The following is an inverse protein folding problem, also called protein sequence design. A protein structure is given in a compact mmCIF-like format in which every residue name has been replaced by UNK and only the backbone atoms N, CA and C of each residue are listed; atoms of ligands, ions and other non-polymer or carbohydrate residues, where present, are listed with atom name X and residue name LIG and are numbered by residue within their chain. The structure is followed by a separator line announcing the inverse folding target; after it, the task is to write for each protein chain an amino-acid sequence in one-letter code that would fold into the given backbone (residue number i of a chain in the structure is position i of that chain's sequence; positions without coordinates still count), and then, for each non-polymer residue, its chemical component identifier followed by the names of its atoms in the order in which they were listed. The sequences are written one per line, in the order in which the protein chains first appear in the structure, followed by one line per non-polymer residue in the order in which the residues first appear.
data_IF_984388693539
#
_entry.id   IF_984388693539
#
_cell.length_a   1.000
_cell.length_b   1.000
_cell.length_c   1.000
_cell.angle_alpha   90.00
_cell.angle_beta   90.00
_cell.angle_gamma   90.00
#
_symmetry.space_group_name_H-M   'P 1'
#
loop_
_entity.id
_entity.type
_entity.pdbx_description
1 polymer ?
#
# COMPACT_ATOMS: atom_id res chain seq x y z
N UNK A 1 -13.77 -10.72 -4.49
CA UNK A 1 -13.01 -11.28 -3.71
C UNK A 1 -11.83 -10.41 -3.30
N UNK A 2 -12.17 -9.83 -1.78
CA UNK A 2 -11.52 -9.20 -0.90
C UNK A 2 -10.29 -9.22 -0.52
N UNK A 3 -9.52 -10.06 -1.11
CA UNK A 3 -8.20 -10.02 -1.07
C UNK A 3 -7.71 -9.43 -2.13
N UNK A 4 -8.04 -9.61 -3.29
CA UNK A 4 -7.67 -9.31 -4.72
C UNK A 4 -7.78 -7.68 -4.42
N UNK A 5 -8.81 -7.14 -3.94
CA UNK A 5 -8.80 -5.97 -3.92
C UNK A 5 -7.60 -5.36 -2.71
N UNK A 6 -7.60 -5.67 -1.56
CA UNK A 6 -6.61 -5.80 -0.71
C UNK A 6 -5.34 -5.84 -1.30
N UNK A 7 -5.02 -6.79 -2.22
CA UNK A 7 -3.72 -6.79 -2.59
C UNK A 7 -2.73 -5.46 -3.73
N UNK A 8 -4.11 -5.82 -4.67
CA UNK A 8 -3.91 -4.53 -5.63
C UNK A 8 -4.07 -2.87 -4.73
N UNK A 9 -4.84 -2.38 -4.27
CA UNK A 9 -4.75 -1.50 -3.30
C UNK A 9 -3.18 -1.49 -2.72
N UNK A 10 -2.24 -2.78 -2.00
CA UNK A 10 -1.20 -2.24 -1.66
C UNK A 10 -0.32 -2.09 -2.43
N UNK A 11 -0.32 -2.96 -3.66
CA UNK A 11 0.32 -2.47 -5.13
C UNK A 11 -0.05 -0.88 -5.51
N UNK A 12 -0.79 -0.72 -5.75
CA UNK A 12 -1.06 0.64 -6.30
C UNK A 12 -0.65 1.58 -4.96
N UNK A 13 -0.48 1.65 -3.85
CA UNK A 13 0.36 2.11 -2.80
C UNK A 13 1.35 2.20 -2.87
N UNK A 14 1.96 1.17 -2.81
CA UNK A 14 3.53 0.83 -3.14
C UNK A 14 4.36 1.25 -4.01
N UNK A 15 3.43 1.36 -5.32
CA UNK A 15 3.94 2.07 -6.58
C UNK A 15 3.82 3.24 -6.80
N UNK A 16 2.95 4.01 -6.03
CA UNK A 16 2.65 5.74 -5.92
C UNK A 16 4.13 5.84 -4.95
N UNK A 17 4.62 5.47 -4.48
CA UNK A 17 5.85 5.91 -3.31
C UNK A 17 6.99 5.32 -3.87
N UNK A 18 7.05 4.61 -5.29
CA UNK A 18 8.09 4.46 -6.02
C UNK A 18 8.41 5.04 -7.47
N UNK A 19 7.62 5.02 -7.74
CA UNK A 19 7.24 6.13 -9.36
C UNK A 19 7.11 7.28 -9.36
N UNK A 20 5.77 7.67 -8.67
CA UNK A 20 5.09 8.96 -8.34
C UNK A 20 5.59 9.84 -7.71
N UNK A 21 6.45 10.00 -6.88
CA UNK A 21 7.46 10.65 -5.48
C UNK A 21 6.56 11.99 -5.88
N UNK A 22 7.50 12.31 -6.81
CA UNK A 22 7.49 14.05 -7.50
C UNK A 22 5.86 14.87 -7.46
N UNK A 23 4.96 14.02 -7.42
CA UNK A 23 3.42 14.54 -7.58
C UNK A 23 2.55 14.13 -6.08
N UNK A 24 3.55 14.00 -5.37
CA UNK A 24 2.81 13.71 -4.10
C UNK A 24 1.53 14.06 -3.36
N UNK A 25 1.48 15.51 -3.73
CA UNK A 25 0.01 16.31 -3.68
C UNK A 25 -1.03 15.60 -4.20
N UNK A 26 -0.86 14.98 -5.74
CA UNK A 26 -2.19 14.69 -6.34
C UNK A 26 -2.45 13.13 -5.54
N UNK A 27 -1.78 12.30 -4.60
CA UNK A 27 -2.24 11.08 -4.51
C UNK A 27 -2.19 11.09 -2.95
N UNK A 28 -1.84 12.02 -2.20
CA UNK A 28 -1.32 11.76 -0.90
C UNK A 28 -3.15 11.40 0.52
N UNK A 29 -3.52 12.43 -0.39
CA UNK A 29 -5.25 11.63 0.02
C UNK A 29 -5.92 10.37 -0.36
N UNK A 30 -4.97 9.82 -1.44
CA UNK A 30 -5.73 8.69 -1.81
C UNK A 30 -5.12 7.82 -1.60
N UNK A 31 -3.74 7.66 -1.28
CA UNK A 31 -2.79 7.03 -0.43
C UNK A 31 -3.07 6.36 1.14
N UNK A 32 -4.05 7.65 2.06
CA UNK A 32 -4.38 7.81 3.32
C UNK A 32 -5.67 6.97 3.71
N UNK A 33 -6.62 7.22 2.38
CA UNK A 33 -7.97 6.49 2.25
C UNK A 33 -7.54 5.10 1.83
N UNK A 34 -6.79 4.86 1.31
CA UNK A 34 -6.42 3.27 0.64
C UNK A 34 -5.75 2.62 2.01
N UNK A 35 -5.01 3.34 2.66
CA UNK A 35 -4.30 2.93 3.48
C UNK A 35 -5.35 2.43 4.64
N UNK A 36 -6.43 3.08 5.02
CA UNK A 36 -7.37 3.05 6.14
C UNK A 36 -8.15 2.20 5.91
N UNK A 37 -8.68 1.94 3.90
CA UNK A 37 -9.44 0.73 4.12
C UNK A 37 -8.72 -0.59 3.65
N UNK A 38 -7.39 -0.66 3.57
CA UNK A 38 -7.11 -2.13 3.45
C UNK A 38 -6.39 -2.30 5.08
N UNK A 39 -6.28 -1.48 6.01
CA UNK A 39 -6.08 -2.11 7.40
C UNK A 39 -7.30 -2.89 7.87
N UNK A 40 -8.26 -1.84 7.67
CA UNK A 40 -10.17 -2.42 8.13
C UNK A 40 -10.01 -3.88 7.22
N UNK A 41 -9.79 -4.06 6.18
CA UNK A 41 -9.79 -5.34 5.74
C UNK A 41 -9.11 -6.27 5.62
N UNK A 42 -8.04 -6.39 5.86
CA UNK A 42 -6.40 -7.26 5.98
C UNK A 42 -6.58 -7.60 7.58
N UNK A 43 -6.04 -6.61 7.92
CA UNK A 43 -6.15 -6.78 9.96
C UNK A 43 -4.66 -7.10 10.11
N UNK A 44 -4.64 -8.48 10.38
CA UNK A 44 -3.08 -8.79 10.59
C UNK A 44 -2.62 -9.77 9.39
N UNK A 45 -3.37 -9.85 8.50
CA UNK A 45 -2.23 -9.98 6.79
C UNK A 45 -1.82 -8.97 6.50
N UNK A 46 -1.77 -7.71 7.08
CA UNK A 46 -1.90 -6.33 5.54
C UNK A 46 -0.30 -6.36 5.55
N UNK A 47 0.57 -6.59 6.89
CA UNK A 47 2.12 -6.87 6.98
C UNK A 47 2.56 -7.79 5.74
N UNK A 48 1.88 -8.82 6.09
CA UNK A 48 2.64 -10.00 4.64
C UNK A 48 2.19 -9.52 2.99
N UNK A 49 1.15 -8.63 2.62
CA UNK A 49 1.02 -7.82 1.54
C UNK A 49 1.86 -7.23 1.66
N UNK A 50 2.05 -6.19 2.43
CA UNK A 50 3.12 -5.10 2.40
C UNK A 50 4.72 -5.50 1.94
N UNK A 51 5.40 -6.57 2.56
CA UNK A 51 6.21 -7.38 2.48
C UNK A 51 5.88 -8.03 0.76
N UNK A 52 5.07 -8.83 0.28
CA UNK A 52 5.35 -9.34 -0.61
C UNK A 52 5.31 -8.41 -1.73
N UNK A 53 4.40 -7.12 -1.36
CA UNK A 53 4.20 -5.97 -2.74
C UNK A 53 6.03 -5.53 -2.95
N UNK A 54 6.23 -5.40 -1.33
CA UNK A 54 7.57 -4.41 -1.46
C UNK A 54 8.69 -5.73 -2.65
N UNK A 55 8.79 -7.03 -2.28
CA UNK A 55 9.50 -7.91 -3.03
C UNK A 55 9.29 -7.86 -4.59
N UNK A 56 7.88 -8.16 -4.85
CA UNK A 56 7.28 -8.17 -6.43
C UNK A 56 7.84 -6.81 -7.04
N UNK A 57 7.86 -5.45 -6.13
CA UNK A 57 8.17 -4.13 -6.87
C UNK A 57 9.60 -3.75 -6.65
N UNK A 58 10.31 -4.75 -6.20
CA UNK A 58 11.53 -4.08 -5.92
C UNK A 58 12.17 -3.08 -5.50
N UNK A 59 11.10 -2.87 -4.32
CA UNK A 59 10.78 -1.34 -3.21
C UNK A 59 11.08 -1.87 -2.13
N UNK A 60 11.35 -0.94 -0.90
CA UNK A 60 11.93 -0.60 0.23
C UNK A 60 10.46 0.35 0.89
N UNK A 61 9.67 0.40 0.43
CA UNK A 61 8.69 1.20 1.14
C UNK A 61 7.87 0.85 2.87
N UNK A 62 8.42 1.85 3.64
CA UNK A 62 8.57 1.72 4.78
C UNK A 62 6.75 0.80 5.66
N UNK A 63 6.26 -0.20 6.32
CA UNK A 63 5.89 -0.84 7.32
C UNK A 63 4.89 0.26 7.62
N UNK A 64 5.73 1.64 8.05
CA UNK A 64 4.52 2.76 8.90
C UNK A 64 3.70 3.41 7.82
N UNK A 65 4.09 3.42 6.40
CA UNK A 65 2.91 4.09 5.79
C UNK A 65 1.66 3.05 5.54
N UNK A 66 1.79 2.15 5.90
CA UNK A 66 0.48 1.56 6.24
C UNK A 66 -0.33 1.74 7.68
N UNK A 67 0.72 2.48 8.21
CA UNK A 67 0.38 2.53 9.60
C UNK A 67 0.55 0.76 10.43
N UNK A 68 1.12 0.35 9.86
CA UNK A 68 2.34 -1.10 10.87
C UNK A 68 2.99 -1.21 11.46
#
# INVERSE_FOLDING_TARGET
NVEVSVWVTVLAVIWLHTICVDQREEWELLEGKSVSWVKAKAGSSLGKFVRAGNELLKSSVEPKVFGL
#
